data_IF_100144031607
#
_entry.id   IF_100144031607
#
_cell.length_a   1.000
_cell.length_b   1.000
_cell.length_c   1.000
_cell.angle_alpha   90.00
_cell.angle_beta   90.00
_cell.angle_gamma   90.00
#
_symmetry.space_group_name_H-M   'P 1'
#
loop_
_entity.id
_entity.type
_entity.pdbx_description
1 polymer ?
#
# COMPACT_ATOMS: atom_id res chain seq x y z
N UNK A 1 13.47 -29.24 -2.49
CA UNK A 1 13.13 -27.96 -3.16
C UNK A 1 13.08 -27.61 -4.40
N UNK A 2 12.14 -27.92 -5.51
CA UNK A 2 12.05 -26.98 -6.59
C UNK A 2 12.53 -26.37 -7.24
N UNK A 3 13.47 -26.05 -8.35
CA UNK A 3 14.05 -25.11 -8.87
C UNK A 3 13.01 -23.38 -9.27
N UNK A 4 11.83 -23.70 -9.77
CA UNK A 4 10.79 -23.00 -9.28
C UNK A 4 11.17 -21.56 -8.41
N UNK A 5 10.99 -22.73 -6.83
CA UNK A 5 10.63 -21.59 -5.56
C UNK A 5 11.90 -20.76 -5.33
N UNK A 6 13.03 -20.75 -6.10
CA UNK A 6 14.13 -19.98 -6.05
C UNK A 6 13.97 -18.66 -6.48
N UNK A 7 13.81 -19.27 -7.86
CA UNK A 7 13.14 -17.99 -8.83
C UNK A 7 12.62 -17.14 -7.88
N UNK A 8 11.13 -17.49 -7.14
CA UNK A 8 10.05 -17.06 -7.12
C UNK A 8 10.17 -15.88 -5.41
N UNK A 9 11.62 -16.42 -4.91
CA UNK A 9 12.63 -15.79 -3.76
C UNK A 9 13.07 -14.17 -4.38
N UNK A 10 14.03 -14.01 -5.10
CA UNK A 10 14.58 -13.31 -5.41
C UNK A 10 13.12 -12.04 -6.20
N UNK A 11 12.09 -12.85 -7.20
CA UNK A 11 11.01 -11.45 -7.37
C UNK A 11 10.22 -11.26 -6.15
N UNK A 12 10.61 -12.02 -5.15
CA UNK A 12 9.50 -11.65 -4.10
C UNK A 12 10.25 -10.39 -3.41
N UNK A 13 11.70 -10.30 -3.06
CA UNK A 13 12.67 -9.40 -2.24
C UNK A 13 12.92 -8.61 -3.56
N UNK A 14 12.80 -8.33 -4.65
CA UNK A 14 12.89 -7.18 -6.04
C UNK A 14 11.45 -6.55 -5.62
N UNK A 15 10.58 -6.70 -5.12
CA UNK A 15 9.43 -5.78 -4.83
C UNK A 15 9.39 -5.25 -3.89
N UNK A 16 10.14 -5.75 -2.99
CA UNK A 16 10.75 -5.06 -1.27
C UNK A 16 11.37 -3.80 -1.27
N UNK A 17 10.85 -2.90 -0.59
CA UNK A 17 11.34 -1.52 -0.44
C UNK A 17 11.26 -1.25 1.40
N UNK A 18 12.39 -1.40 1.61
CA UNK A 18 12.45 -0.96 3.20
C UNK A 18 12.55 0.72 3.40
N UNK A 19 11.88 0.94 4.29
CA UNK A 19 11.30 2.40 4.84
C UNK A 19 12.03 2.74 6.07
N UNK A 20 12.30 3.25 6.49
CA UNK A 20 12.88 3.83 7.44
C UNK A 20 11.64 3.88 8.70
N UNK A 21 11.00 4.81 8.47
CA UNK A 21 9.84 5.37 9.20
C UNK A 21 9.20 4.22 9.57
N UNK A 22 8.81 3.45 8.96
CA UNK A 22 7.93 2.30 9.34
C UNK A 22 8.21 1.28 10.56
N UNK A 23 9.81 1.14 10.67
CA UNK A 23 10.19 0.79 12.05
C UNK A 23 9.17 1.15 13.53
N UNK A 24 9.24 2.96 13.39
CA UNK A 24 8.74 3.18 14.38
C UNK A 24 6.84 3.13 14.34
N UNK A 25 6.17 2.67 13.63
CA UNK A 25 4.79 2.53 13.58
C UNK A 25 4.18 1.42 14.45
N UNK A 26 3.38 2.19 15.21
CA UNK A 26 2.49 1.21 15.81
C UNK A 26 0.65 1.52 16.10
N UNK A 27 0.41 2.23 14.37
CA UNK A 27 -1.00 2.28 13.87
C UNK A 27 -0.98 2.46 12.84
N UNK A 28 -2.26 1.93 12.20
CA UNK A 28 -2.65 2.14 10.72
C UNK A 28 -2.35 3.81 10.16
N UNK A 29 -3.91 4.09 11.23
CA UNK A 29 -4.46 5.61 11.09
C UNK A 29 -3.85 6.58 12.38
N UNK A 30 -3.56 6.01 13.37
CA UNK A 30 -3.64 7.13 14.75
C UNK A 30 -4.67 6.72 15.68
N UNK A 31 -4.62 7.00 16.80
CA UNK A 31 -6.11 7.01 18.02
C UNK A 31 -6.59 8.19 17.76
N UNK A 32 -7.96 8.65 17.22
CA UNK A 32 -8.53 9.93 17.66
C UNK A 32 -9.39 9.73 18.71
N UNK A 33 -9.71 10.65 19.58
CA UNK A 33 -11.03 10.51 20.33
C UNK A 33 -12.40 10.73 19.49
N UNK A 34 -13.12 9.59 19.84
CA UNK A 34 -14.16 9.92 18.81
C UNK A 34 -15.86 10.94 19.44
N UNK A 35 -15.70 11.29 20.45
CA UNK A 35 -16.50 12.14 20.75
C UNK A 35 -16.74 13.63 20.64
N UNK A 36 -15.57 13.84 20.29
CA UNK A 36 -15.91 15.54 20.00
C UNK A 36 -15.13 15.67 18.33
N UNK A 37 -15.57 16.95 17.52
CA UNK A 37 -14.78 17.34 16.77
C UNK A 37 -13.09 17.54 16.77
N UNK A 38 -12.30 17.16 15.91
CA UNK A 38 -10.82 16.83 16.22
C UNK A 38 -10.04 18.09 15.37
N UNK A 39 -9.64 18.62 15.72
CA UNK A 39 -8.83 20.00 15.12
C UNK A 39 -7.76 19.80 13.94
N UNK A 40 -7.10 18.02 14.55
CA UNK A 40 -6.05 17.49 14.22
C UNK A 40 -5.79 17.84 12.39
N UNK A 41 -5.13 18.26 11.57
CA UNK A 41 -4.63 18.41 10.23
C UNK A 41 -3.82 17.52 9.42
N UNK A 42 -3.48 16.75 10.20
CA UNK A 42 -2.55 15.76 10.27
C UNK A 42 -2.46 14.20 10.72
N UNK A 43 -1.81 13.27 10.45
CA UNK A 43 -2.12 12.14 10.74
C UNK A 43 -0.79 12.06 11.69
N UNK A 44 -1.22 11.01 13.28
CA UNK A 44 0.03 11.28 14.17
C UNK A 44 1.01 10.33 13.58
N UNK A 45 2.46 10.75 13.78
CA UNK A 45 3.87 10.67 13.32
C UNK A 45 4.12 9.26 13.46
N UNK A 46 3.42 8.33 14.43
CA UNK A 46 3.61 6.57 14.52
C UNK A 46 2.31 6.11 14.17
N UNK A 47 1.80 6.93 13.13
CA UNK A 47 1.26 6.09 11.84
C UNK A 47 1.33 5.92 10.76
N UNK A 48 0.81 4.32 9.94
CA UNK A 48 1.07 4.06 8.65
C UNK A 48 0.88 4.97 7.90
N UNK A 49 -0.50 5.90 7.60
CA UNK A 49 -0.55 7.16 6.88
C UNK A 49 0.48 8.03 7.44
N UNK A 50 0.57 8.81 8.15
CA UNK A 50 2.02 9.54 8.44
C UNK A 50 2.80 9.10 7.46
N UNK A 51 3.28 8.29 7.79
CA UNK A 51 4.75 7.50 7.04
C UNK A 51 4.42 7.29 5.19
N UNK A 52 3.45 6.72 4.98
CA UNK A 52 2.90 7.01 3.44
C UNK A 52 3.23 8.19 2.98
N UNK A 53 2.47 9.61 3.75
CA UNK A 53 2.52 10.80 3.10
C UNK A 53 3.57 11.28 3.12
N UNK A 54 4.36 11.10 4.01
CA UNK A 54 5.52 12.41 4.21
C UNK A 54 7.12 11.58 4.16
N UNK A 55 7.02 10.07 4.08
CA UNK A 55 8.19 10.10 3.62
C UNK A 55 7.94 8.89 2.17
N UNK A 56 7.02 8.39 2.08
CA UNK A 56 6.95 7.42 0.88
C UNK A 56 6.53 8.50 -0.64
N UNK A 57 5.31 9.22 -0.18
CA UNK A 57 5.00 10.13 -0.93
C UNK A 57 5.14 11.50 -0.88
N UNK A 58 5.98 11.78 -0.30
CA UNK A 58 6.72 12.99 0.32
C UNK A 58 6.47 14.04 -1.01
N UNK A 59 6.97 13.59 -2.38
CA UNK A 59 7.46 14.26 -3.64
C UNK A 59 6.34 13.67 -4.53
N UNK A 60 4.82 13.54 -4.19
CA UNK A 60 3.95 12.98 -5.36
C UNK A 60 3.79 14.58 -5.57
N UNK A 61 3.15 14.43 -6.79
CA UNK A 61 2.75 15.88 -7.34
C UNK A 61 1.06 16.09 -7.14
N UNK A 62 -0.11 14.48 -6.71
CA UNK A 62 -0.85 14.94 -6.43
C UNK A 62 -1.29 13.30 -5.43
N UNK A 63 -1.96 13.63 -4.29
CA UNK A 63 -1.94 12.44 -3.08
C UNK A 63 -3.62 12.69 -2.34
N UNK A 64 -4.17 11.50 -2.42
CA UNK A 64 -6.08 11.16 -2.10
C UNK A 64 -5.46 10.45 -0.44
N UNK A 65 -5.95 10.71 0.62
CA UNK A 65 -6.31 9.53 1.39
C UNK A 65 -8.17 9.49 0.96
N UNK A 66 -7.94 8.00 0.18
CA UNK A 66 -9.70 8.03 -0.09
C UNK A 66 -10.16 6.75 0.77
N UNK A 67 -9.58 6.77 2.00
CA UNK A 67 -10.52 5.75 3.64
C UNK A 67 -11.57 6.02 3.65
N UNK A 68 -12.28 5.82 2.66
CA UNK A 68 -14.22 6.11 2.67
C UNK A 68 -15.37 5.25 2.62
N UNK A 69 -14.74 4.04 2.99
CA UNK A 69 -16.04 3.01 3.30
C UNK A 69 -16.33 2.15 1.92
N UNK A 70 -16.49 3.03 0.74
CA UNK A 70 -15.91 3.05 -0.68
C UNK A 70 -14.71 2.75 -1.60
N UNK A 71 -14.04 3.03 -0.53
CA UNK A 71 -12.05 3.29 -1.36
C UNK A 71 -11.37 2.60 -2.40
N UNK A 72 -10.98 2.92 -3.63
CA UNK A 72 -10.24 2.01 -3.93
C UNK A 72 -8.86 1.66 -3.80
N UNK A 73 -8.36 2.27 -2.87
CA UNK A 73 -7.13 2.03 -1.82
C UNK A 73 -7.47 2.93 -0.90
N UNK A 74 -6.24 2.74 0.59
CA UNK A 74 -6.38 3.79 1.41
C UNK A 74 -6.07 5.37 1.26
N UNK A 75 -4.89 5.13 0.16
CA UNK A 75 -3.84 6.40 -0.35
C UNK A 75 -4.36 6.11 -2.01
N UNK A 76 -4.49 7.09 -2.98
CA UNK A 76 -3.90 7.11 -4.29
C UNK A 76 -3.00 8.40 -4.61
N UNK A 77 -2.05 8.26 -4.88
CA UNK A 77 -1.05 8.85 -5.49
C UNK A 77 -0.76 9.12 -7.09
N UNK A 78 -0.47 10.30 -7.67
CA UNK A 78 -0.22 10.12 -9.01
C UNK A 78 1.46 10.85 -8.73
N UNK A 79 2.81 10.33 -9.19
CA UNK A 79 3.69 11.07 -9.34
C UNK A 79 4.03 10.55 -10.69
N UNK A 80 5.24 11.69 -11.78
CA UNK A 80 5.08 11.74 -12.58
C UNK A 80 4.14 11.08 -13.58
N UNK A 81 4.74 9.82 -14.02
CA UNK A 81 3.93 8.79 -15.28
C UNK A 81 3.30 7.87 -14.17
N UNK A 82 3.14 7.83 -13.11
CA UNK A 82 2.60 6.92 -12.43
C UNK A 82 1.58 6.98 -11.55
N UNK A 83 0.31 5.74 -11.47
CA UNK A 83 -0.14 6.10 -10.63
C UNK A 83 -0.62 4.82 -9.69
N UNK A 84 -0.39 5.27 -8.53
CA UNK A 84 0.17 3.91 -7.43
C UNK A 84 -1.31 4.06 -6.14
N UNK A 85 -1.80 3.19 -6.70
CA UNK A 85 -2.76 2.62 -5.53
C UNK A 85 -2.13 1.90 -4.40
N UNK A 86 -2.40 2.46 -2.97
CA UNK A 86 -1.85 2.29 -1.57
C UNK A 86 -2.05 1.89 -0.51
N UNK A 87 -2.73 0.15 -0.68
CA UNK A 87 -3.12 -0.48 0.55
C UNK A 87 -2.16 -0.30 1.94
N UNK A 88 -2.83 0.18 3.24
CA UNK A 88 -1.87 -0.19 4.22
C UNK A 88 -2.30 -0.96 5.63
N UNK A 89 -1.67 -1.64 5.82
CA UNK A 89 -1.81 -2.56 7.25
C UNK A 89 -1.12 -2.17 8.20
N UNK A 90 -1.31 -2.01 9.57
CA UNK A 90 -0.40 -2.54 10.80
C UNK A 90 -0.67 -3.24 11.70
N UNK A 91 0.09 -3.90 12.48
CA UNK A 91 -0.08 -4.66 13.77
C UNK A 91 0.24 -4.31 14.97
N UNK A 92 -0.03 -4.18 15.83
CA UNK A 92 0.16 -3.97 17.34
C UNK A 92 1.49 -4.50 17.36
N UNK A 93 1.80 -6.07 17.44
CA UNK A 93 2.57 -6.89 17.99
C UNK A 93 3.57 -7.20 16.48
N UNK A 94 4.83 -6.86 16.25
CA UNK A 94 6.07 -6.76 15.34
C UNK A 94 6.04 -8.37 15.48
N UNK A 95 6.19 -8.54 14.31
CA UNK A 95 6.43 -9.94 13.72
C UNK A 95 5.62 -10.39 12.57
N UNK A 96 6.24 -11.62 11.78
CA UNK A 96 5.65 -12.09 11.00
C UNK A 96 3.91 -12.48 10.95
N UNK A 97 2.94 -12.04 10.23
CA UNK A 97 1.87 -12.19 10.43
C UNK A 97 0.77 -12.59 8.74
N UNK A 98 1.38 -14.32 8.05
CA UNK A 98 0.09 -14.79 7.19
C UNK A 98 -0.93 -14.67 7.28
N UNK A 99 -1.44 -14.21 8.14
CA UNK A 99 -3.35 -13.20 8.54
C UNK A 99 -3.28 -12.35 8.21
N UNK A 100 -2.70 -11.20 8.88
CA UNK A 100 -2.54 -9.69 8.27
C UNK A 100 -1.89 -9.68 6.61
N UNK A 101 -1.33 -10.59 6.13
CA UNK A 101 -0.82 -10.38 4.96
C UNK A 101 -1.81 -10.73 3.83
N UNK A 102 -2.57 -11.66 4.24
CA UNK A 102 -4.02 -12.12 3.57
C UNK A 102 -5.01 -10.84 3.47
N UNK A 103 -5.26 -10.63 4.35
CA UNK A 103 -5.71 -9.61 4.40
C UNK A 103 -5.62 -8.29 3.69
N UNK A 104 -4.19 -7.83 3.99
CA UNK A 104 -4.39 -6.76 3.00
C UNK A 104 -4.18 -6.95 1.31
N UNK A 105 -3.33 -8.44 1.34
CA UNK A 105 -3.43 -9.17 -0.25
C UNK A 105 -4.73 -9.11 -0.99
N UNK A 106 -5.65 -9.46 -0.15
CA UNK A 106 -7.49 -9.26 -0.30
C UNK A 106 -7.84 -7.59 -0.92
N UNK A 107 -7.67 -6.75 0.07
CA UNK A 107 -8.07 -5.94 -0.48
C UNK A 107 -7.22 -5.33 -1.54
N UNK A 108 -6.04 -5.58 -1.83
CA UNK A 108 -5.28 -4.82 -3.13
C UNK A 108 -6.23 -5.31 -4.05
N UNK A 109 -5.96 -7.05 -3.99
CA UNK A 109 -6.51 -7.95 -5.03
C UNK A 109 -8.23 -7.41 -5.62
N UNK A 110 -8.92 -7.12 -4.47
CA UNK A 110 -10.04 -6.79 -5.06
C UNK A 110 -10.20 -5.86 -5.68
N UNK A 111 -9.56 -4.76 -4.97
CA UNK A 111 -9.44 -3.45 -5.85
C UNK A 111 -8.97 -2.95 -7.65
N UNK A 112 -8.25 -4.11 -7.60
CA UNK A 112 -7.60 -3.86 -9.11
C UNK A 112 -7.56 -2.83 -10.08
N UNK A 113 -9.08 -4.04 -10.50
CA UNK A 113 -10.43 -3.01 -11.47
C UNK A 113 -10.67 -1.79 -11.35
N UNK A 114 -10.53 -1.15 -9.62
CA UNK A 114 -10.50 0.25 -9.77
C UNK A 114 -9.41 1.45 -10.52
N UNK A 115 -8.39 0.81 -11.00
CA UNK A 115 -7.19 1.05 -11.53
C UNK A 115 -7.64 1.79 -13.12
N UNK A 116 -8.68 1.24 -14.06
CA UNK A 116 -9.25 1.93 -15.09
C UNK A 116 -10.59 2.44 -14.89
N UNK A 117 -10.78 3.41 -13.79
CA UNK A 117 -12.10 3.70 -13.88
C UNK A 117 -12.61 4.65 -15.22
N UNK A 118 -14.36 4.51 -15.34
CA UNK A 118 -14.42 5.34 -16.27
C UNK A 118 -14.50 6.60 -15.65
N UNK A 119 -15.21 7.49 -17.07
CA UNK A 119 -14.76 9.33 -16.30
C UNK A 119 -15.95 9.32 -15.58
N UNK A 120 -17.37 9.02 -15.47
CA UNK A 120 -18.12 8.71 -14.16
C UNK A 120 -17.93 8.25 -13.11
N UNK A 121 -16.90 7.05 -13.10
CA UNK A 121 -16.62 6.50 -11.43
C UNK A 121 -16.08 7.70 -11.11
N UNK A 122 -14.71 8.42 -11.42
CA UNK A 122 -13.81 9.45 -11.66
C UNK A 122 -14.61 10.60 -10.66
N UNK A 123 -15.35 11.33 -11.92
CA UNK A 123 -16.42 12.11 -11.47
C UNK A 123 -16.81 12.31 -10.09
N UNK A 124 -17.56 10.85 -9.76
CA UNK A 124 -18.31 10.67 -8.72
C UNK A 124 -17.18 10.85 -7.15
N UNK A 125 -15.55 10.00 -8.14
CA UNK A 125 -14.76 10.10 -6.32
C UNK A 125 -14.49 11.55 -6.59
N UNK A 126 -14.11 12.72 -7.46
CA UNK A 126 -13.80 14.03 -7.20
C UNK A 126 -14.87 14.50 -6.05
N UNK A 127 -15.83 13.92 -6.32
CA UNK A 127 -17.17 14.61 -5.26
C UNK A 127 -16.92 14.14 -4.39
N UNK A 128 -16.51 13.22 -3.68
CA UNK A 128 -15.88 12.30 -2.36
C UNK A 128 -14.95 12.97 -1.70
N UNK A 129 -14.17 13.56 -2.36
CA UNK A 129 -12.66 13.78 -1.78
C UNK A 129 -13.06 15.59 -1.76
N UNK A 130 -13.61 16.33 -2.56
CA UNK A 130 -13.84 18.12 -2.72
C UNK A 130 -14.05 18.12 -1.38
N UNK A 131 -13.32 19.28 -1.20
CA UNK A 131 -13.24 19.75 0.24
C UNK A 131 -13.99 19.20 1.53
N UNK A 132 -13.31 18.10 1.49
CA UNK A 132 -13.85 16.94 2.65
C UNK A 132 -12.89 16.90 3.60
N UNK A 133 -12.89 16.12 4.98
CA UNK A 133 -11.92 15.80 5.72
C UNK A 133 -12.34 14.46 6.27
N UNK A 134 -11.40 13.68 6.53
CA UNK A 134 -11.18 12.21 7.00
C UNK A 134 -11.61 12.05 8.43
N UNK A 135 -12.83 11.73 8.12
CA UNK A 135 -13.73 10.82 9.34
C UNK A 135 -14.12 12.12 10.13
N UNK A 136 -14.18 12.43 11.53
CA UNK A 136 -14.80 13.31 12.33
C UNK A 136 -13.75 14.32 12.42
N UNK A 137 -12.06 14.40 11.43
CA UNK A 137 -10.92 15.26 11.91
C UNK A 137 -11.09 16.49 11.08
N UNK A 138 -10.17 17.22 10.92
CA UNK A 138 -9.80 18.25 10.43
C UNK A 138 -8.69 17.55 9.16
N UNK A 139 -8.40 16.77 9.17
CA UNK A 139 -7.36 15.96 8.23
C UNK A 139 -8.05 16.14 6.97
N UNK A 140 -7.30 16.61 5.68
CA UNK A 140 -8.17 16.92 4.32
C UNK A 140 -8.34 15.87 3.62
N UNK A 141 -9.21 15.22 3.08
CA UNK A 141 -8.87 14.11 1.92
C UNK A 141 -8.11 14.21 0.68
N UNK A 142 -8.10 15.63 -0.10
CA UNK A 142 -7.16 15.84 -0.52
C UNK A 142 -5.82 16.39 0.27
N UNK A 143 -4.78 15.51 0.11
CA UNK A 143 -3.32 15.34 1.18
C UNK A 143 -2.23 16.53 -0.01
N UNK A 144 -2.63 16.39 -0.95
CA UNK A 144 -1.78 17.19 -2.20
C UNK A 144 -2.24 17.50 -3.32
N UNK A 145 -2.51 18.81 -3.67
CA UNK A 145 -3.13 19.15 -4.91
C UNK A 145 -5.03 19.40 -4.59
N UNK A 146 -5.55 19.54 -6.01
CA UNK A 146 -6.98 19.64 -5.91
C UNK A 146 -7.73 18.44 -6.14
N UNK A 147 -8.84 18.26 -6.03
CA UNK A 147 -9.76 17.09 -6.37
C UNK A 147 -10.12 17.63 -7.73
N UNK A 148 -10.09 18.51 -8.66
CA UNK A 148 -10.10 18.48 -10.18
C UNK A 148 -9.21 18.67 -11.00
N UNK A 149 -7.88 18.67 -10.20
CA UNK A 149 -6.30 18.68 -10.64
C UNK A 149 -6.22 17.52 -10.71
N UNK A 150 -5.94 16.41 -9.68
CA UNK A 150 -6.08 15.28 -9.71
C UNK A 150 -7.14 14.27 -10.97
N UNK A 151 -8.49 14.68 -11.09
CA UNK A 151 -8.89 13.77 -11.98
C UNK A 151 -8.59 13.98 -13.04
N UNK A 152 -7.88 15.53 -13.26
CA UNK A 152 -7.37 15.67 -15.02
C UNK A 152 -6.62 15.32 -14.84
N UNK A 153 -5.15 14.76 -14.22
CA UNK A 153 -4.45 14.14 -14.12
C UNK A 153 -4.18 12.91 -14.72
N UNK A 154 -5.31 12.39 -13.43
CA UNK A 154 -5.55 11.15 -14.28
C UNK A 154 -5.97 10.55 -15.45
N UNK A 155 -6.91 11.14 -15.92
CA UNK A 155 -7.54 11.05 -17.03
C UNK A 155 -6.48 11.26 -18.38
N UNK A 156 -6.10 12.12 -18.56
CA UNK A 156 -4.40 12.54 -18.82
C UNK A 156 -3.96 11.33 -18.98
N UNK A 157 -3.11 10.71 -17.68
CA UNK A 157 -2.16 9.47 -17.52
C UNK A 157 -2.91 8.38 -18.44
N UNK A 158 -4.63 7.88 -17.86
CA UNK A 158 -4.97 6.69 -18.67
C UNK A 158 -4.80 6.58 -20.22
N UNK A 159 -4.82 7.84 -20.96
CA UNK A 159 -4.20 7.57 -22.08
C UNK A 159 -2.85 7.76 -22.81
N UNK A 160 -2.03 7.77 -21.61
CA UNK A 160 -0.34 7.90 -22.33
C UNK A 160 0.24 6.39 -22.49
N UNK A 161 0.52 5.96 -23.44
CA UNK A 161 0.96 4.99 -23.88
C UNK A 161 2.57 4.33 -22.88
N UNK A 162 3.11 5.23 -22.21
CA UNK A 162 4.22 4.85 -21.25
C UNK A 162 3.56 4.82 -19.35
N UNK A 163 2.33 4.97 -19.36
CA UNK A 163 2.11 5.56 -18.43
C UNK A 163 2.24 4.05 -16.88
N UNK A 164 2.49 4.43 -15.83
CA UNK A 164 2.98 2.93 -14.85
C UNK A 164 1.56 3.15 -13.93
N UNK A 165 0.89 1.82 -13.68
CA UNK A 165 0.18 2.15 -12.78
C UNK A 165 1.04 0.80 -11.56
N UNK A 166 0.63 1.34 -10.47
CA UNK A 166 1.17 0.53 -9.14
C UNK A 166 0.11 0.10 -8.14
N UNK A 167 0.23 -1.17 -7.79
CA UNK A 167 -0.57 -1.62 -6.08
C UNK A 167 0.14 -1.62 -5.22
N UNK A 168 0.52 -0.56 -4.55
CA UNK A 168 1.73 -0.72 -3.23
C UNK A 168 0.98 -0.98 -1.81
N UNK A 169 1.81 -2.16 -1.14
CA UNK A 169 1.69 -2.35 0.07
C UNK A 169 2.26 -1.76 1.44
N UNK A 170 1.86 -0.79 1.96
CA UNK A 170 2.85 -0.39 3.12
C UNK A 170 2.40 -1.41 4.33
N UNK A 171 3.16 -2.03 4.99
CA UNK A 171 3.14 -3.10 6.26
C UNK A 171 4.29 -2.98 7.02
N UNK A 172 3.73 -3.26 8.64
CA UNK A 172 4.89 -2.45 9.75
C UNK A 172 5.13 -3.83 10.38
N UNK A 173 4.71 -5.43 10.16
CA UNK A 173 4.90 -6.54 10.20
C UNK A 173 5.26 -7.78 9.58
N UNK A 174 6.66 -7.10 8.23
CA UNK A 174 7.60 -8.32 7.72
C UNK A 174 8.52 -6.99 7.69
N UNK A 175 9.39 -7.50 7.47
CA UNK A 175 11.18 -7.23 7.34
C UNK A 175 11.52 -7.58 6.10
N UNK A 176 12.59 -6.77 4.85
CA UNK A 176 13.20 -7.69 4.15
C UNK A 176 14.23 -8.35 4.65
N UNK A 177 15.25 -7.86 5.72
CA UNK A 177 16.23 -8.50 5.55
C UNK A 177 15.77 -9.83 6.35
N UNK A 178 14.39 -10.20 7.34
CA UNK A 178 14.58 -11.26 7.86
C UNK A 178 13.73 -12.01 6.97
N UNK A 179 13.10 -11.77 5.95
CA UNK A 179 12.40 -12.57 5.00
C UNK A 179 13.99 -13.73 3.96
N UNK A 180 14.72 -12.23 3.69
CA UNK A 180 16.25 -13.03 2.99
C UNK A 180 16.87 -13.71 3.89
N UNK A 181 16.84 -13.49 5.21
CA UNK A 181 17.45 -14.82 6.16
C UNK A 181 16.77 -15.50 6.14
N UNK A 182 15.41 -15.86 6.23
CA UNK A 182 14.67 -17.25 6.10
C UNK A 182 14.76 -17.94 4.87
N UNK A 183 14.61 -17.04 3.58
CA UNK A 183 14.63 -17.96 2.11
C UNK A 183 16.09 -18.50 2.30
N UNK A 184 17.31 -17.83 2.59
CA UNK A 184 18.66 -18.53 2.97
C UNK A 184 18.49 -19.85 3.50
N UNK A 185 18.26 -19.62 4.76
CA UNK A 185 17.77 -21.08 5.80
C UNK A 185 16.52 -22.31 4.73
N UNK A 186 15.74 -21.66 3.84
CA UNK A 186 15.39 -22.29 3.23
C UNK A 186 15.93 -22.78 2.01
N UNK A 187 16.70 -22.38 1.59
CA UNK A 187 17.50 -22.93 0.38
C UNK A 187 19.05 -23.61 1.05
N UNK A 188 19.38 -23.49 2.54
CA UNK A 188 19.92 -24.57 2.58
C UNK A 188 19.42 -25.72 3.54
N UNK A 189 18.03 -25.68 3.54
CA UNK A 189 17.65 -26.69 4.31
C UNK A 189 17.44 -26.49 6.06
N UNK A 190 17.65 -26.08 6.45
CA UNK A 190 17.90 -25.51 7.80
C UNK A 190 17.15 -24.90 8.42
N UNK A 191 16.64 -25.49 10.08
CA UNK A 191 15.37 -25.57 10.63
C UNK A 191 15.36 -24.34 11.13
N UNK A 192 14.10 -23.45 11.28
CA UNK A 192 13.81 -22.28 11.92
C UNK A 192 12.11 -22.38 12.49
N UNK A 193 11.72 -21.29 13.30
CA UNK A 193 10.32 -21.31 14.16
C UNK A 193 9.66 -20.71 12.92
N UNK A 194 9.53 -19.95 12.14
CA UNK A 194 8.72 -19.40 11.38
C UNK A 194 8.50 -20.06 10.43
N UNK A 195 9.00 -20.90 9.54
CA UNK A 195 9.26 -21.24 8.76
C UNK A 195 7.76 -21.74 7.95
N UNK A 196 6.76 -22.30 8.42
CA UNK A 196 5.27 -22.54 8.14
C UNK A 196 4.82 -21.12 7.80
N UNK A 197 5.02 -19.93 8.30
CA UNK A 197 4.37 -19.02 8.46
C UNK A 197 5.21 -18.23 7.15
N UNK A 198 6.45 -18.26 6.98
CA UNK A 198 7.37 -17.66 5.38
C UNK A 198 6.65 -18.84 4.40
N UNK A 199 6.19 -19.93 4.58
CA UNK A 199 5.66 -20.34 3.60
C UNK A 199 4.46 -20.13 3.27
N UNK A 200 3.47 -19.51 3.70
CA UNK A 200 2.24 -19.53 3.64
C UNK A 200 2.43 -18.00 2.90
N UNK A 201 3.18 -17.08 3.56
CA UNK A 201 3.34 -15.68 3.09
C UNK A 201 4.32 -15.54 1.39
N UNK A 202 4.94 -16.68 1.04
CA UNK A 202 5.49 -16.96 -0.15
C UNK A 202 4.27 -17.32 -0.98
N UNK A 203 3.36 -17.92 -0.99
CA UNK A 203 2.22 -18.10 -1.40
C UNK A 203 0.83 -16.97 -2.07
N UNK A 204 1.26 -16.24 -0.64
CA UNK A 204 0.54 -15.06 -0.56
C UNK A 204 0.98 -13.57 -1.66
N UNK A 205 2.43 -14.10 -1.79
CA UNK A 205 3.11 -13.08 -2.32
C UNK A 205 3.18 -13.22 -3.74
N UNK A 206 2.96 -14.62 -3.67
CA UNK A 206 3.21 -15.00 -5.62
C UNK A 206 2.17 -14.82 -6.16
N UNK A 207 1.12 -15.29 -5.39
CA UNK A 207 -0.68 -14.75 -6.09
C UNK A 207 -0.80 -13.21 -6.06
N UNK A 208 -0.55 -12.15 -4.86
CA UNK A 208 -0.25 -11.23 -5.43
C UNK A 208 0.77 -10.15 -7.18
N UNK A 209 1.72 -10.80 -6.65
CA UNK A 209 2.43 -10.76 -8.04
C UNK A 209 1.74 -10.89 -9.30
N UNK A 210 1.49 -12.49 -8.96
CA UNK A 210 0.79 -12.96 -10.53
C UNK A 210 -0.81 -12.03 -10.39
N UNK A 211 -1.65 -12.08 -9.77
CA UNK A 211 -2.78 -11.51 -10.11
C UNK A 211 -2.17 -9.68 -10.61
N UNK A 212 -0.71 -8.95 -10.18
CA UNK A 212 -0.63 -7.68 -10.35
C UNK A 212 -0.41 -7.82 -12.41
N UNK A 213 0.61 -9.21 -12.21
CA UNK A 213 1.14 -9.23 -14.14
C UNK A 213 -0.22 -9.40 -14.88
N UNK A 214 -1.35 -9.91 -14.07
CA UNK A 214 -2.03 -10.59 -15.22
C UNK A 214 -3.19 -9.20 -15.76
N UNK A 215 -3.13 -8.14 -15.09
CA UNK A 215 -3.57 -6.89 -15.06
C UNK A 215 -2.43 -6.14 -15.19
N UNK A 216 -1.54 -6.35 -15.75
CA UNK A 216 -0.24 -5.35 -16.63
C UNK A 216 -0.40 -4.22 -15.40
N UNK A 217 0.01 -4.65 -13.91
CA UNK A 217 0.32 -3.87 -13.19
C UNK A 217 1.40 -3.96 -12.18
N UNK A 218 2.35 -2.88 -12.34
CA UNK A 218 3.64 -2.46 -11.10
C UNK A 218 3.13 -3.23 -9.81
N UNK A 219 3.31 -4.08 -8.84
CA UNK A 219 3.42 -4.24 -7.59
C UNK A 219 4.92 -3.94 -6.48
N UNK A 220 4.34 -3.68 -5.42
CA UNK A 220 5.62 -3.09 -4.46
C UNK A 220 4.82 -3.01 -3.02
N UNK A 221 6.04 -3.37 -2.06
CA UNK A 221 6.33 -3.58 -1.09
C UNK A 221 6.67 -2.79 -0.31
N UNK A 222 6.00 -1.53 0.57
CA UNK A 222 6.86 -0.93 1.83
C UNK A 222 7.01 -1.39 2.71
N UNK A 223 7.81 -1.58 3.56
CA UNK A 223 8.07 -2.69 4.54
C UNK A 223 9.28 -2.22 5.80
N UNK A 224 9.27 -2.61 6.67
CA UNK A 224 10.61 -3.01 8.00
C UNK A 224 11.97 -2.99 7.21
N UNK A 225 13.05 -2.79 7.07
CA UNK A 225 14.73 -3.40 6.76
C UNK A 225 14.45 -4.97 7.57
#
# INVERSE_FOLDING_TARGET
>A
MNANIKEDFDAILSIMSPIKGIDSVSSEKGTYDKKEPITITNFSQNCMFHVVENEIYQDADYLVCDDLGNEWADHIAIKDDTISFIHSKCKDKAGLSASAFQEIVGQATKNIGNLDPSDKELDNKKKSWDGKSWGKTSIPIMRKGTAEAFVNAFKELRVKPNRVKEICLAVNFISQSELKEAFKKMKEGQPFRQKNTIIQMVWLLNAFISSCKEADLHCKIYCKD
#
